data_IF_118308846982
#
_entry.id   IF_118308846982
#
_cell.length_a   1.000
_cell.length_b   1.000
_cell.length_c   1.000
_cell.angle_alpha   90.00
_cell.angle_beta   90.00
_cell.angle_gamma   90.00
#
_symmetry.space_group_name_H-M   'P 1'
#
loop_
_entity.id
_entity.type
_entity.pdbx_description
1 polymer ?
#
# COMPACT_ATOMS: atom_id res chain seq x y z
N UNK A 1 -13.74 -10.83 -37.64
CA UNK A 1 -13.60 -12.17 -36.64
C UNK A 1 -13.49 -11.73 -34.80
N UNK A 2 -14.67 -11.53 -34.18
CA UNK A 2 -14.42 -11.63 -32.96
C UNK A 2 -13.60 -12.97 -31.93
N UNK A 3 -12.32 -12.03 -32.29
CA UNK A 3 -11.25 -13.04 -31.50
C UNK A 3 -11.25 -12.99 -29.91
N UNK A 4 -11.82 -14.49 -29.78
CA UNK A 4 -11.95 -14.91 -28.10
C UNK A 4 -10.81 -14.36 -28.07
N UNK A 5 -10.93 -14.14 -26.72
CA UNK A 5 -9.85 -13.97 -25.59
C UNK A 5 -9.99 -14.72 -24.24
N UNK A 6 -8.74 -15.61 -23.89
CA UNK A 6 -8.92 -15.79 -22.24
C UNK A 6 -8.26 -15.18 -21.41
N UNK A 7 -9.38 -14.97 -20.84
CA UNK A 7 -8.40 -14.59 -19.13
C UNK A 7 -8.32 -15.66 -18.21
N UNK A 8 -7.29 -15.30 -17.77
CA UNK A 8 -6.49 -16.43 -16.53
C UNK A 8 -6.62 -15.52 -15.18
N UNK A 9 -6.53 -15.74 -14.30
CA UNK A 9 -6.86 -14.65 -13.04
C UNK A 9 -6.84 -16.53 -11.86
N UNK A 10 -5.80 -15.25 -10.98
CA UNK A 10 -5.38 -15.79 -9.81
C UNK A 10 -6.49 -15.84 -9.17
N UNK A 11 -6.84 -16.76 -7.85
CA UNK A 11 -8.00 -16.88 -7.30
C UNK A 11 -7.51 -17.73 -5.74
N UNK A 12 -7.58 -17.23 -4.56
CA UNK A 12 -7.55 -17.65 -3.51
C UNK A 12 -9.09 -18.16 -2.52
N UNK A 13 -8.89 -19.03 -1.60
CA UNK A 13 -10.07 -19.60 -0.81
C UNK A 13 -9.67 -18.57 0.49
N UNK A 14 -11.29 -17.77 0.91
CA UNK A 14 -11.15 -16.84 2.10
C UNK A 14 -10.87 -17.56 3.14
N UNK A 15 -11.28 -18.49 3.27
CA UNK A 15 -10.78 -19.29 4.95
C UNK A 15 -9.24 -19.97 4.86
N UNK A 16 -8.35 -20.31 3.69
CA UNK A 16 -7.73 -20.81 3.61
C UNK A 16 -6.73 -20.25 2.18
N UNK A 17 -6.19 -18.70 2.63
CA UNK A 17 -5.68 -18.83 1.79
C UNK A 17 -3.96 -19.25 1.06
N UNK A 18 -3.25 -20.30 1.90
CA UNK A 18 -2.53 -20.74 1.07
C UNK A 18 -3.28 -21.89 0.04
N UNK A 19 -4.43 -21.80 -0.01
CA UNK A 19 -5.41 -22.55 -1.19
C UNK A 19 -5.59 -22.00 -1.86
N UNK A 20 -4.88 -21.66 -3.40
CA UNK A 20 -5.37 -21.07 -4.38
C UNK A 20 -5.36 -22.28 -5.82
N UNK A 21 -5.65 -21.11 -6.79
CA UNK A 21 -6.32 -21.89 -8.23
C UNK A 21 -5.88 -20.77 -9.43
N UNK A 22 -5.81 -20.94 -10.57
CA UNK A 22 -6.08 -20.38 -11.98
C UNK A 22 -7.51 -20.77 -12.20
N UNK A 23 -8.24 -19.54 -12.44
CA UNK A 23 -9.46 -19.74 -13.28
C UNK A 23 -9.41 -18.85 -14.48
N UNK A 24 -9.90 -19.81 -15.92
CA UNK A 24 -9.99 -19.54 -17.25
C UNK A 24 -11.72 -19.31 -17.65
N UNK A 25 -11.93 -18.33 -18.27
CA UNK A 25 -12.63 -17.63 -18.43
C UNK A 25 -12.38 -17.41 -19.63
N UNK A 26 -13.46 -17.48 -21.08
CA UNK A 26 -13.57 -16.88 -22.00
C UNK A 26 -14.51 -16.04 -22.47
N UNK A 27 -13.85 -14.46 -22.65
CA UNK A 27 -14.37 -13.20 -23.28
C UNK A 27 -14.49 -13.47 -25.10
N UNK A 28 -16.47 -13.07 -25.39
CA UNK A 28 -16.37 -12.97 -26.79
C UNK A 28 -16.38 -11.87 -27.51
N UNK A 29 -15.33 -10.71 -26.71
CA UNK A 29 -14.94 -9.64 -27.39
C UNK A 29 -16.02 -8.70 -27.96
N UNK A 30 -17.27 -9.15 -27.19
CA UNK A 30 -18.63 -7.77 -27.32
C UNK A 30 -18.48 -7.08 -26.39
N UNK A 31 -18.04 -5.34 -26.45
CA UNK A 31 -18.70 -5.01 -25.07
C UNK A 31 -19.38 -4.47 -25.15
N UNK A 32 -20.47 -4.03 -24.10
CA UNK A 32 -21.64 -3.66 -23.90
C UNK A 32 -20.86 -2.31 -24.08
N UNK A 33 -22.40 -1.05 -23.98
CA UNK A 33 -22.16 0.55 -23.95
C UNK A 33 -21.79 1.00 -22.87
N UNK A 34 -20.15 1.62 -22.61
CA UNK A 34 -19.56 2.06 -21.66
C UNK A 34 -18.50 1.56 -20.76
N UNK A 35 -18.52 0.25 -21.56
CA UNK A 35 -17.47 -1.12 -21.35
C UNK A 35 -16.17 -0.96 -21.95
N UNK A 36 -14.84 -1.01 -21.50
CA UNK A 36 -13.69 -0.70 -21.28
C UNK A 36 -13.06 -2.18 -21.42
N UNK A 37 -12.35 -2.86 -22.49
CA UNK A 37 -11.54 -3.89 -22.26
C UNK A 37 -9.90 -3.85 -21.77
N UNK A 38 -9.41 -3.50 -20.91
CA UNK A 38 -7.92 -3.59 -20.17
C UNK A 38 -7.34 -4.89 -19.89
N UNK A 39 -5.89 -4.78 -21.06
CA UNK A 39 -5.20 -5.69 -20.64
C UNK A 39 -3.91 -4.95 -19.59
N UNK A 40 -3.90 -6.23 -18.96
CA UNK A 40 -2.96 -6.30 -17.40
C UNK A 40 -1.43 -6.49 -17.86
N UNK A 41 -0.83 -5.78 -18.13
CA UNK A 41 0.60 -5.76 -18.60
C UNK A 41 1.19 -5.81 -17.21
N UNK A 42 1.18 -5.34 -16.16
CA UNK A 42 1.91 -6.01 -14.87
C UNK A 42 1.10 -5.54 -14.07
N UNK A 43 2.07 -5.90 -12.19
CA UNK A 43 1.35 -5.80 -11.50
C UNK A 43 2.15 -5.88 -10.09
N UNK A 44 2.06 -5.14 -9.07
CA UNK A 44 3.05 -5.51 -7.77
C UNK A 44 2.49 -6.13 -7.34
N UNK A 45 2.94 -7.68 -6.35
CA UNK A 45 2.56 -8.49 -5.18
C UNK A 45 3.42 -7.65 -3.63
N UNK A 46 3.00 -7.62 -2.88
CA UNK A 46 3.27 -7.11 -1.38
C UNK A 46 2.94 -7.45 -0.76
N UNK A 47 3.39 -7.34 0.81
CA UNK A 47 2.38 -8.28 2.12
C UNK A 47 1.44 -7.58 2.38
N UNK A 48 1.54 -6.28 1.70
CA UNK A 48 -0.06 -5.33 1.65
C UNK A 48 -0.98 -6.19 1.46
N UNK A 49 -1.17 -6.61 0.32
CA UNK A 49 -1.62 -7.97 -0.50
C UNK A 49 -2.42 -9.46 0.35
N UNK A 50 -1.35 -9.53 1.05
CA UNK A 50 -1.89 -10.45 1.86
C UNK A 50 -2.88 -9.71 3.57
N UNK A 51 -2.96 -8.70 3.61
CA UNK A 51 -3.34 -7.68 4.62
C UNK A 51 -5.39 -7.87 3.90
N UNK A 52 -4.99 -7.20 2.18
CA UNK A 52 -6.20 -7.51 1.68
C UNK A 52 -7.15 -8.64 2.05
N UNK A 53 -6.64 -9.88 2.05
CA UNK A 53 -7.43 -11.37 2.25
C UNK A 53 -7.43 -11.18 4.29
N UNK A 54 -6.85 -10.89 4.73
CA UNK A 54 -7.06 -10.68 6.08
C UNK A 54 -8.11 -9.50 6.43
N UNK A 55 -8.13 -8.56 5.67
CA UNK A 55 -9.59 -7.67 5.80
C UNK A 55 -10.27 -8.17 4.84
N UNK A 56 -10.56 -8.72 3.95
CA UNK A 56 -11.30 -9.08 2.90
C UNK A 56 -12.84 -9.04 3.14
N UNK A 57 -13.29 -9.07 4.22
CA UNK A 57 -14.66 -9.30 4.57
C UNK A 57 -14.86 -8.25 5.74
N UNK A 58 -14.41 -7.46 6.34
CA UNK A 58 -14.39 -6.53 7.47
C UNK A 58 -14.69 -5.12 5.93
N UNK A 59 -13.65 -4.91 5.43
CA UNK A 59 -13.33 -3.84 4.29
C UNK A 59 -14.00 -3.86 3.18
N UNK A 60 -14.10 -5.19 2.96
CA UNK A 60 -14.80 -5.84 1.65
C UNK A 60 -14.22 -5.67 0.17
N UNK A 61 -12.84 -5.94 0.48
CA UNK A 61 -12.12 -6.14 -0.47
C UNK A 61 -12.31 -7.50 -1.57
N UNK A 62 -12.91 -8.25 -1.18
CA UNK A 62 -13.18 -10.08 -2.03
C UNK A 62 -14.42 -8.93 -2.58
N UNK A 63 -14.94 -8.32 -2.47
CA UNK A 63 -16.57 -7.93 -3.48
C UNK A 63 -16.00 -6.52 -4.78
N UNK A 64 -14.51 -6.36 -4.91
CA UNK A 64 -13.98 -5.90 -5.30
C UNK A 64 -14.16 -6.13 -6.73
N UNK A 65 -13.47 -7.46 -7.14
CA UNK A 65 -13.55 -8.35 -8.32
C UNK A 65 -14.22 -9.79 -7.95
N UNK A 66 -15.86 -9.89 -8.08
CA UNK A 66 -16.69 -11.28 -7.66
C UNK A 66 -15.96 -12.31 -8.36
N UNK A 67 -16.33 -13.28 -7.59
CA UNK A 67 -15.91 -14.47 -8.26
C UNK A 67 -17.03 -15.64 -8.03
N UNK A 68 -16.95 -16.90 -7.64
CA UNK A 68 -17.23 -18.14 -6.75
C UNK A 68 -17.85 -18.13 -5.52
N UNK A 69 -18.64 -18.52 -4.91
CA UNK A 69 -18.82 -18.17 -3.49
C UNK A 69 -17.52 -19.22 -2.70
N UNK A 70 -16.70 -18.74 -1.71
CA UNK A 70 -15.75 -19.38 -0.93
C UNK A 70 -14.33 -19.02 -1.82
N UNK A 71 -14.28 -18.80 -2.72
CA UNK A 71 -13.14 -17.77 -3.38
C UNK A 71 -12.98 -16.42 -3.70
N UNK A 72 -11.86 -15.85 -3.54
CA UNK A 72 -11.58 -14.42 -3.89
C UNK A 72 -10.89 -14.24 -4.60
N UNK A 73 -10.37 -13.22 -5.12
CA UNK A 73 -9.82 -12.47 -6.30
C UNK A 73 -9.06 -10.99 -5.30
N UNK A 74 -7.90 -11.53 -4.88
CA UNK A 74 -6.62 -10.43 -4.04
C UNK A 74 -6.52 -9.33 -5.09
N UNK A 75 -6.66 -8.25 -4.49
CA UNK A 75 -6.91 -6.83 -5.31
C UNK A 75 -5.13 -6.53 -5.47
N UNK A 76 -4.54 -6.26 -6.33
CA UNK A 76 -3.24 -5.32 -7.11
C UNK A 76 -3.31 -4.49 -7.41
N UNK A 77 -2.19 -3.85 -6.94
CA UNK A 77 -1.87 -2.07 -7.89
C UNK A 77 -1.40 -2.87 -9.11
N UNK A 78 -1.73 -2.43 -9.95
CA UNK A 78 -0.81 -2.62 -11.71
C UNK A 78 -1.32 -1.58 -12.77
N UNK A 79 -0.63 -2.03 -13.68
CA UNK A 79 -0.36 -0.89 -14.88
C UNK A 79 -1.13 -1.92 -15.96
N UNK A 80 -2.26 -1.20 -17.24
CA UNK A 80 -3.05 -2.13 -17.99
C UNK A 80 -2.69 -0.86 -19.54
N UNK A 81 -3.05 -1.72 -20.43
CA UNK A 81 -3.33 -0.38 -21.63
C UNK A 81 -5.01 -1.03 -21.98
N UNK A 82 -5.67 0.27 -22.62
CA UNK A 82 -7.03 0.35 -23.06
C UNK A 82 -6.57 -0.71 -24.35
N UNK A 83 -7.11 -1.73 -24.65
CA UNK A 83 -7.32 -2.87 -25.74
C UNK A 83 -8.32 -2.53 -26.91
N UNK A 84 -9.65 -2.21 -26.35
CA UNK A 84 -10.80 -2.17 -26.95
C UNK A 84 -11.72 -1.68 -26.04
N UNK A 85 -12.30 -0.20 -26.27
CA UNK A 85 -13.33 0.32 -25.84
C UNK A 85 -14.48 0.95 -26.65
N UNK A 86 -16.08 0.51 -25.33
CA UNK A 86 -17.18 1.45 -26.08
C UNK A 86 -17.48 2.35 -25.41
N UNK A 87 -16.37 3.17 -24.85
CA UNK A 87 -16.92 4.51 -24.22
C UNK A 87 -16.41 5.75 -25.32
N UNK A 88 -16.98 6.88 -25.30
CA UNK A 88 -16.56 7.84 -26.02
C UNK A 88 -15.44 8.38 -25.42
N UNK A 89 -15.12 8.82 -24.52
CA UNK A 89 -14.36 9.37 -23.50
C UNK A 89 -12.65 8.51 -23.11
N UNK A 90 -12.62 7.41 -23.47
CA UNK A 90 -11.69 6.29 -22.96
C UNK A 90 -11.05 5.58 -24.74
N UNK A 91 -10.07 5.91 -24.69
CA UNK A 91 -9.43 5.81 -26.20
C UNK A 91 -8.58 4.49 -25.83
N UNK A 92 -8.36 3.21 -27.20
CA UNK A 92 -7.87 2.69 -26.95
C UNK A 92 -5.95 2.63 -27.14
N UNK A 93 -5.21 2.33 -26.53
CA UNK A 93 -3.79 2.72 -26.34
C UNK A 93 -3.36 3.39 -25.13
N UNK A 94 -4.80 4.13 -24.32
CA UNK A 94 -4.77 4.86 -22.89
C UNK A 94 -3.49 3.85 -22.09
N UNK A 95 -2.89 4.03 -21.59
CA UNK A 95 -1.92 3.11 -20.18
C UNK A 95 -2.49 4.09 -18.71
N UNK A 96 -2.90 3.22 -18.05
CA UNK A 96 -3.55 3.18 -16.89
C UNK A 96 -2.38 2.16 -15.67
N UNK A 97 -2.69 2.83 -14.51
CA UNK A 97 -2.63 2.92 -13.29
C UNK A 97 -3.50 2.44 -12.89
N UNK A 98 -4.54 1.46 -11.63
CA UNK A 98 -5.27 1.08 -10.65
C UNK A 98 -5.03 0.04 -10.19
N UNK A 99 -6.33 -0.45 -10.04
CA UNK A 99 -6.26 -1.53 -8.83
C UNK A 99 -6.81 -2.88 -9.82
N UNK A 100 -6.37 -4.00 -9.59
CA UNK A 100 -6.56 -4.91 -10.72
C UNK A 100 -6.79 -6.48 -9.96
N UNK A 101 -7.56 -7.06 -10.20
CA UNK A 101 -6.90 -8.85 -9.69
C UNK A 101 -5.96 -9.21 -10.62
N UNK A 102 -5.21 -9.89 -9.87
CA UNK A 102 -4.14 -10.50 -10.89
C UNK A 102 -4.40 -11.64 -11.93
N UNK A 103 -4.66 -10.69 -12.87
CA UNK A 103 -5.08 -11.37 -14.27
C UNK A 103 -4.33 -11.13 -15.03
N UNK A 104 -4.62 -11.16 -16.35
CA UNK A 104 -3.96 -10.92 -17.45
C UNK A 104 -5.13 -9.95 -18.53
N UNK A 105 -6.79 -9.85 -17.97
CA UNK A 105 -7.70 -9.09 -18.80
C UNK A 105 -8.56 -8.65 -17.52
N UNK A 106 -9.28 -7.77 -18.29
CA UNK A 106 -10.21 -7.20 -17.37
C UNK A 106 -11.30 -6.09 -18.01
N UNK A 107 -12.55 -6.30 -18.13
CA UNK A 107 -13.50 -5.55 -18.57
C UNK A 107 -13.92 -4.60 -17.34
N UNK A 108 -14.45 -3.03 -17.66
CA UNK A 108 -14.40 -2.47 -16.61
C UNK A 108 -16.21 -1.49 -17.25
N UNK A 109 -16.75 -1.10 -16.71
CA UNK A 109 -17.78 0.00 -17.31
C UNK A 109 -17.48 1.12 -16.52
N UNK A 110 -16.80 2.19 -17.93
CA UNK A 110 -16.23 3.25 -17.50
C UNK A 110 -17.40 4.56 -17.69
N UNK A 111 -16.95 5.43 -16.23
CA UNK A 111 -17.53 6.13 -16.18
C UNK A 111 -17.01 7.73 -15.45
N UNK A 112 -17.45 8.50 -15.40
CA UNK A 112 -16.78 10.05 -14.80
C UNK A 112 -15.42 10.39 -15.77
N UNK A 113 -15.21 9.98 -16.45
CA UNK A 113 -14.45 10.23 -17.29
C UNK A 113 -13.71 11.64 -16.91
N UNK A 114 -12.27 12.35 -16.64
CA UNK A 114 -11.55 13.40 -16.97
C UNK A 114 -10.41 13.15 -17.66
N UNK A 115 -9.50 14.50 -17.93
CA UNK A 115 -8.42 14.42 -18.76
C UNK A 115 -7.37 13.37 -17.95
N UNK A 116 -7.38 13.31 -16.56
CA UNK A 116 -6.80 12.84 -15.64
C UNK A 116 -7.13 11.08 -15.31
N UNK A 117 -8.71 10.63 -15.70
CA UNK A 117 -8.77 9.20 -14.87
C UNK A 117 -10.52 9.35 -15.53
N UNK A 118 -10.77 7.77 -14.92
CA UNK A 118 -12.40 7.57 -14.83
C UNK A 118 -12.15 6.85 -14.17
N UNK A 119 -13.81 6.42 -13.68
CA UNK A 119 -14.00 5.08 -12.64
C UNK A 119 -14.59 4.06 -12.89
N UNK A 120 -14.18 2.92 -12.57
CA UNK A 120 -15.33 1.96 -12.75
C UNK A 120 -16.75 1.59 -11.89
N UNK A 121 -17.62 2.48 -12.87
CA UNK A 121 -18.87 2.71 -12.49
C UNK A 121 -20.02 1.25 -12.10
N UNK A 122 -19.04 0.04 -12.34
CA UNK A 122 -20.28 -1.49 -12.05
C UNK A 122 -20.58 -1.64 -10.72
N UNK A 123 -21.83 -2.21 -10.46
CA UNK A 123 -22.83 -1.40 -9.71
C UNK A 123 -22.11 -2.57 -8.16
N UNK A 124 -21.52 -3.18 -8.16
CA UNK A 124 -20.97 -4.21 -7.52
C UNK A 124 -19.38 -3.53 -6.65
N UNK A 125 -18.57 -2.51 -7.54
CA UNK A 125 -18.04 -1.13 -7.08
C UNK A 125 -18.32 -0.19 -6.38
N UNK A 126 -20.04 0.14 -6.33
CA UNK A 126 -20.13 1.69 -6.49
C UNK A 126 -20.37 1.99 -4.96
N UNK A 127 -20.13 0.73 -3.91
CA UNK A 127 -20.24 0.57 -2.37
C UNK A 127 -19.00 1.14 -1.67
N UNK A 128 -18.16 0.67 -2.84
CA UNK A 128 -16.01 1.13 -1.84
C UNK A 128 -15.99 2.73 -2.38
N UNK A 129 -14.96 3.07 -1.20
CA UNK A 129 -14.66 4.50 -1.50
C UNK A 129 -14.09 4.09 -3.43
N UNK A 130 -14.16 5.56 -3.42
CA UNK A 130 -13.76 5.80 -5.05
C UNK A 130 -11.75 5.78 -5.26
N UNK A 131 -11.45 5.71 -4.19
CA UNK A 131 -9.65 5.55 -4.82
C UNK A 131 -9.69 4.19 -5.06
N UNK A 132 -10.45 2.74 -4.86
CA UNK A 132 -10.43 1.45 -5.37
C UNK A 132 -11.20 1.30 -6.54
N UNK A 133 -12.02 1.99 -7.26
CA UNK A 133 -12.25 2.11 -8.58
C UNK A 133 -12.01 2.82 -9.72
N UNK A 134 -10.79 3.86 -9.00
CA UNK A 134 -10.29 4.37 -10.20
C UNK A 134 -8.81 4.02 -10.97
N UNK A 135 -9.10 4.63 -12.35
CA UNK A 135 -8.31 4.41 -12.98
C UNK A 135 -7.35 5.35 -13.70
N UNK A 136 -6.51 5.67 -13.92
CA UNK A 136 -5.57 7.16 -13.56
C UNK A 136 -4.81 6.93 -14.82
N UNK A 137 -4.86 7.98 -15.64
CA UNK A 137 -4.19 8.26 -16.94
C UNK A 137 -2.59 8.14 -16.89
N UNK A 138 -1.72 7.48 -16.88
CA UNK A 138 -0.24 7.49 -17.04
C UNK A 138 0.34 8.68 -17.04
N UNK A 139 -0.27 8.62 -18.70
CA UNK A 139 0.31 10.19 -19.18
C UNK A 139 0.03 11.54 -18.58
N UNK A 140 -1.34 11.46 -17.82
CA UNK A 140 -1.34 12.66 -17.59
C UNK A 140 -0.92 12.88 -16.18
N UNK A 141 -0.22 12.14 -15.59
CA UNK A 141 0.80 12.37 -14.21
C UNK A 141 1.74 13.06 -14.74
N UNK A 142 2.29 14.40 -14.41
CA UNK A 142 3.44 15.06 -14.62
C UNK A 142 4.46 14.41 -14.22
N UNK A 143 4.38 13.89 -13.18
CA UNK A 143 5.46 12.57 -12.68
C UNK A 143 5.34 11.10 -12.88
N UNK A 144 4.70 11.15 -14.03
CA UNK A 144 5.09 9.34 -14.87
C UNK A 144 6.38 9.52 -15.70
N UNK A 145 6.78 8.10 -15.13
CA UNK A 145 8.32 7.90 -16.11
C UNK A 145 7.82 6.98 -15.89
N UNK A 146 8.24 5.70 -17.73
CA UNK A 146 7.95 4.73 -17.91
C UNK A 146 8.82 3.64 -17.66
N UNK A 147 10.20 4.09 -17.41
CA UNK A 147 11.46 3.24 -16.81
C UNK A 147 11.03 3.24 -15.39
N UNK A 148 10.29 4.14 -14.26
CA UNK A 148 9.78 3.76 -13.33
C UNK A 148 8.31 3.13 -13.06
N UNK A 149 7.77 2.32 -13.47
CA UNK A 149 6.98 1.76 -13.05
C UNK A 149 6.86 0.83 -12.07
N UNK A 150 7.69 0.27 -12.32
CA UNK A 150 8.14 -1.08 -11.18
C UNK A 150 8.08 -0.41 -10.20
N UNK A 151 8.86 0.70 -9.68
CA UNK A 151 9.35 1.06 -9.01
C UNK A 151 7.70 2.09 -7.85
N UNK A 152 6.69 2.44 -9.68
CA UNK A 152 5.57 3.10 -8.97
C UNK A 152 4.72 2.16 -8.13
N UNK A 153 4.42 0.91 -9.07
CA UNK A 153 3.82 -0.24 -8.41
C UNK A 153 4.05 -0.24 -7.07
N UNK A 154 5.16 -0.73 -6.61
CA UNK A 154 5.67 -1.09 -5.32
C UNK A 154 5.54 0.06 -4.43
N UNK A 155 5.74 1.52 -4.74
CA UNK A 155 6.60 2.61 -3.77
C UNK A 155 4.75 3.12 -3.52
N UNK A 156 4.10 3.79 -4.67
CA UNK A 156 3.35 4.61 -4.61
C UNK A 156 1.83 4.75 -3.34
N UNK A 157 1.61 3.61 -3.28
CA UNK A 157 0.55 3.34 -2.53
C UNK A 157 1.34 3.30 -0.80
N UNK A 158 2.05 2.84 -0.51
CA UNK A 158 3.08 2.96 0.19
C UNK A 158 3.57 4.33 1.02
N UNK A 159 3.98 4.95 0.20
CA UNK A 159 4.70 6.31 0.01
C UNK A 159 3.62 7.32 0.58
N UNK A 160 2.42 7.12 -0.17
CA UNK A 160 1.81 8.28 0.22
C UNK A 160 1.09 8.08 1.28
N UNK A 161 0.68 6.95 2.06
CA UNK A 161 0.45 6.76 3.39
C UNK A 161 1.22 6.99 4.21
N UNK A 162 2.80 6.97 4.05
CA UNK A 162 4.06 7.61 4.81
C UNK A 162 4.36 8.97 4.66
N UNK A 163 4.11 9.48 3.82
CA UNK A 163 3.69 10.89 3.61
C UNK A 163 2.80 11.99 4.63
N UNK A 164 1.34 11.21 4.28
CA UNK A 164 0.38 11.83 5.13
C UNK A 164 0.61 11.86 6.51
N UNK A 165 1.20 10.18 7.08
CA UNK A 165 1.64 10.19 8.52
C UNK A 165 2.65 11.50 8.63
N UNK A 166 3.56 11.64 8.17
CA UNK A 166 4.79 12.55 8.19
C UNK A 166 3.92 13.87 8.74
N UNK A 167 3.02 14.27 7.13
CA UNK A 167 2.76 15.55 7.28
C UNK A 167 1.79 16.19 8.53
N UNK A 168 1.34 14.73 9.09
CA UNK A 168 0.17 14.98 10.07
C UNK A 168 1.03 15.28 11.21
N UNK A 169 2.04 14.36 11.72
CA UNK A 169 2.95 14.82 12.18
C UNK A 169 3.72 16.41 12.30
N UNK A 170 3.98 16.43 11.08
CA UNK A 170 4.82 18.20 10.88
C UNK A 170 3.24 19.01 11.19
N UNK A 171 2.78 18.98 10.96
CA UNK A 171 1.16 19.99 10.55
C UNK A 171 1.13 20.17 12.51
N UNK A 172 1.07 18.90 13.00
CA UNK A 172 0.96 18.96 14.70
C UNK A 172 1.90 19.39 15.62
N UNK A 173 3.10 20.00 14.66
CA UNK A 173 4.64 20.46 15.49
C UNK A 173 5.17 19.36 16.10
N UNK A 174 4.90 17.47 15.59
CA UNK A 174 5.09 16.90 16.14
C UNK A 174 4.81 16.46 17.53
N UNK A 175 3.84 16.94 18.72
CA UNK A 175 2.76 16.72 19.72
C UNK A 175 4.08 17.64 20.75
N UNK A 176 5.16 18.32 20.01
CA UNK A 176 6.51 18.80 20.54
C UNK A 176 6.90 17.12 21.19
N UNK A 177 7.67 16.24 20.62
CA UNK A 177 8.20 15.29 20.22
C UNK A 177 9.66 15.57 20.07
N UNK A 178 10.81 15.27 20.39
CA UNK A 178 11.89 15.11 20.34
C UNK A 178 12.36 14.38 18.77
N UNK A 179 11.73 13.32 18.86
CA UNK A 179 11.98 12.17 17.81
C UNK A 179 11.06 11.28 17.71
N UNK A 180 10.87 10.26 16.65
CA UNK A 180 10.12 9.42 16.10
C UNK A 180 10.66 7.75 16.27
N UNK A 181 9.45 7.14 17.20
CA UNK A 181 10.03 5.51 16.87
C UNK A 181 9.37 5.00 16.12
N UNK A 182 10.06 4.12 14.87
CA UNK A 182 9.05 3.52 14.25
C UNK A 182 9.32 2.23 13.79
N UNK A 183 8.19 1.37 14.14
CA UNK A 183 8.48 -0.03 14.35
C UNK A 183 8.04 -0.30 13.50
N UNK A 184 8.53 -1.92 13.09
CA UNK A 184 8.82 -2.44 11.64
C UNK A 184 9.85 -1.92 10.54
N UNK A 185 10.56 -1.29 11.18
CA UNK A 185 11.68 -0.35 10.21
C UNK A 185 12.33 -0.95 9.04
N UNK A 186 12.09 -2.35 8.57
CA UNK A 186 12.21 -3.02 7.40
C UNK A 186 11.37 -2.91 6.67
N UNK A 187 9.98 -2.82 6.63
CA UNK A 187 8.89 -2.34 6.23
C UNK A 187 9.00 -1.15 5.25
N UNK A 188 8.59 -1.33 3.88
CA UNK A 188 8.59 -0.31 2.90
C UNK A 188 7.97 0.41 3.56
N UNK A 189 6.54 0.67 3.79
CA UNK A 189 6.18 1.71 4.14
C UNK A 189 7.14 2.49 5.82
N UNK A 190 7.54 1.78 6.79
CA UNK A 190 8.28 2.17 7.57
C UNK A 190 9.55 2.93 6.86
N UNK A 191 10.18 2.68 6.44
CA UNK A 191 11.30 3.35 5.05
C UNK A 191 10.80 4.58 4.35
N UNK A 192 9.55 4.39 3.90
CA UNK A 192 9.35 5.62 3.80
C UNK A 192 8.91 6.84 4.46
N UNK A 193 8.43 6.17 5.37
CA UNK A 193 8.53 7.44 6.35
C UNK A 193 9.46 7.81 7.08
N UNK A 194 10.39 6.66 7.30
CA UNK A 194 12.00 7.14 7.58
C UNK A 194 12.67 7.90 6.70
N UNK A 195 12.38 8.03 5.67
CA UNK A 195 13.01 8.49 4.32
C UNK A 195 12.25 10.26 4.45
N UNK A 196 10.67 10.19 4.76
CA UNK A 196 10.08 11.59 4.75
C UNK A 196 10.50 12.37 6.03
N UNK A 197 10.80 11.70 6.71
CA UNK A 197 11.50 12.16 8.60
C UNK A 197 12.47 13.26 7.81
N UNK A 198 13.36 12.78 6.56
CA UNK A 198 14.69 12.17 7.38
C UNK A 198 14.88 13.26 6.33
N UNK A 199 13.84 13.26 5.28
CA UNK A 199 14.09 14.56 4.11
C UNK A 199 13.37 15.96 4.87
N UNK A 200 12.25 15.74 5.17
CA UNK A 200 11.85 17.18 6.37
C UNK A 200 12.85 17.72 7.00
N UNK A 201 14.33 16.87 7.67
CA UNK A 201 15.24 17.15 8.08
C UNK A 201 15.19 18.01 10.00
N UNK A 202 13.46 18.20 10.27
CA UNK A 202 13.23 18.71 12.19
C UNK A 202 13.53 17.79 13.01
N UNK A 203 13.27 16.42 12.61
CA UNK A 203 13.31 15.46 13.58
C UNK A 203 14.30 13.94 12.72
N UNK A 204 14.43 13.46 14.25
CA UNK A 204 15.23 12.08 13.80
C UNK A 204 13.93 11.07 14.23
N UNK A 205 14.18 10.05 13.40
CA UNK A 205 14.09 8.63 13.02
C UNK A 205 14.37 7.65 13.87
N UNK A 206 14.49 6.63 15.25
CA UNK A 206 14.20 5.71 15.46
C UNK A 206 13.63 4.60 14.68
N UNK A 207 14.33 3.57 14.32
CA UNK A 207 13.39 2.26 13.78
C UNK A 207 14.17 1.07 14.58
N UNK A 208 12.73 0.56 14.30
CA UNK A 208 12.48 -0.48 15.67
C UNK A 208 12.54 -1.63 14.53
N UNK A 209 13.21 -2.74 14.58
CA UNK A 209 13.27 -4.04 13.43
C UNK A 209 13.22 -5.46 14.52
N UNK A 210 13.09 -6.33 13.68
CA UNK A 210 14.21 -7.56 14.20
C UNK A 210 15.92 -7.69 14.03
N UNK A 211 16.37 -8.54 14.58
CA UNK A 211 17.49 -8.55 14.52
C UNK A 211 18.37 -8.96 12.99
N UNK A 212 17.21 -10.04 12.47
CA UNK A 212 17.49 -10.26 11.40
C UNK A 212 17.55 -9.27 9.95
N UNK A 213 16.62 -8.28 10.93
CA UNK A 213 16.77 -7.37 9.50
C UNK A 213 17.64 -5.83 10.02
N UNK A 214 18.59 -6.39 10.80
CA UNK A 214 19.25 -4.70 11.83
C UNK A 214 19.90 -4.31 10.59
N UNK A 215 20.83 -5.11 9.79
CA UNK A 215 21.64 -4.66 9.17
C UNK A 215 21.38 -4.45 7.59
N UNK A 216 20.75 -4.55 7.47
CA UNK A 216 19.23 -4.06 6.19
C UNK A 216 18.88 -3.11 6.71
N UNK A 217 18.19 -2.18 7.97
CA UNK A 217 18.19 -0.98 7.90
C UNK A 217 18.96 -0.11 8.29
N UNK A 218 19.93 -0.54 8.64
CA UNK A 218 21.11 0.35 9.07
C UNK A 218 21.84 1.22 7.54
N UNK A 219 21.77 0.14 6.68
CA UNK A 219 22.14 0.82 5.06
C UNK A 219 21.57 1.15 4.67
N UNK A 220 20.40 1.92 5.04
CA UNK A 220 19.16 2.39 4.33
C UNK A 220 19.83 4.21 4.69
N UNK A 221 20.04 3.84 5.86
CA UNK A 221 20.32 5.55 6.32
C UNK A 221 19.67 6.71 6.37
N UNK A 222 18.15 6.03 6.76
CA UNK A 222 17.22 7.14 6.92
C UNK A 222 16.92 7.28 8.04
N UNK A 223 17.27 5.88 8.79
CA UNK A 223 17.33 6.59 10.29
C UNK A 223 18.23 6.75 10.95
N UNK A 224 18.48 7.70 12.29
CA UNK A 224 19.21 8.06 13.02
C UNK A 224 20.14 6.67 13.67
N UNK A 225 19.10 5.82 13.98
CA UNK A 225 19.66 4.69 14.89
C UNK A 225 18.75 3.46 14.80
N UNK A 226 19.06 1.85 14.87
CA UNK A 226 18.51 1.29 14.88
C UNK A 226 18.38 0.41 16.06
N UNK A 227 17.42 -0.07 16.24
CA UNK A 227 17.10 -1.16 17.76
C UNK A 227 16.35 -2.48 17.40
N UNK A 228 16.64 -3.47 17.55
CA UNK A 228 16.22 -4.54 17.84
C UNK A 228 14.87 -4.67 19.06
N UNK A 229 13.77 -5.38 18.61
CA UNK A 229 12.75 -5.80 19.31
C UNK A 229 13.31 -6.10 20.60
N UNK A 230 14.08 -7.00 20.86
CA UNK A 230 14.96 -7.22 22.20
C UNK A 230 15.70 -6.53 22.89
N UNK A 231 15.78 -5.16 21.97
CA UNK A 231 16.76 -4.08 22.90
C UNK A 231 16.03 -2.76 23.28
N UNK A 232 14.06 -2.88 23.02
CA UNK A 232 13.54 -1.71 23.36
C UNK A 232 13.56 -1.44 24.52
N UNK A 233 13.63 -2.03 25.42
CA UNK A 233 14.50 -1.74 26.99
C UNK A 233 15.82 -1.24 27.37
N UNK A 234 16.69 -1.07 26.76
CA UNK A 234 18.12 -0.42 26.43
C UNK A 234 17.73 1.37 25.74
N UNK A 235 16.87 1.32 24.94
CA UNK A 235 16.97 2.95 24.47
C UNK A 235 16.44 4.00 25.71
N UNK A 236 17.54 4.96 25.51
CA UNK A 236 17.27 6.50 26.46
C UNK A 236 15.85 6.80 26.53
N UNK A 237 14.80 7.02 27.51
CA UNK A 237 13.61 7.32 27.46
C UNK A 237 13.73 8.57 28.14
N UNK A 238 14.91 9.70 27.99
CA UNK A 238 14.89 10.93 28.75
C UNK A 238 14.42 12.29 28.16
N UNK A 239 13.96 11.83 26.50
CA UNK A 239 13.76 12.41 25.30
C UNK A 239 12.05 12.33 25.77
N UNK A 240 11.33 12.78 24.41
CA UNK A 240 9.74 12.65 24.20
C UNK A 240 9.99 11.95 22.63
N UNK A 241 8.90 11.95 22.83
CA UNK A 241 8.72 10.56 21.50
C UNK A 241 7.57 10.25 20.69
N UNK A 242 7.21 10.35 19.75
CA UNK A 242 6.16 9.61 18.93
C UNK A 242 6.59 8.70 18.37
N UNK A 243 5.22 7.57 18.85
CA UNK A 243 5.28 6.29 18.22
C UNK A 243 4.67 6.07 17.21
N UNK A 244 5.09 5.55 16.09
CA UNK A 244 4.46 5.30 14.72
C UNK A 244 4.35 3.53 14.52
N UNK A 245 3.20 3.03 14.51
CA UNK A 245 3.42 1.27 14.75
C UNK A 245 2.88 0.94 13.31
N UNK A 246 3.55 0.34 12.44
CA UNK A 246 3.21 0.19 10.62
C UNK A 246 3.20 -1.35 11.13
N UNK A 247 2.85 -2.28 12.30
CA UNK A 247 2.58 -4.17 12.25
C UNK A 247 1.69 -4.35 13.56
N UNK A 248 1.07 -3.55 14.14
CA UNK A 248 0.24 -3.92 15.24
C UNK A 248 0.82 -5.05 15.85
N UNK A 249 2.46 -4.80 16.71
CA UNK A 249 2.61 -5.78 17.45
C UNK A 249 2.70 -5.05 18.82
N UNK A 250 1.41 -5.75 19.45
CA UNK A 250 1.02 -4.97 20.78
C UNK A 250 2.07 -5.39 21.89
N UNK A 251 3.07 -6.41 21.47
CA UNK A 251 3.82 -6.63 22.82
C UNK A 251 5.15 -5.74 22.76
N UNK A 252 5.54 -5.26 21.28
CA UNK A 252 6.60 -3.87 21.28
C UNK A 252 5.85 -2.99 21.24
N UNK A 253 4.85 -2.50 21.26
CA UNK A 253 3.96 -1.37 21.41
C UNK A 253 4.01 -0.48 22.85
N UNK A 254 3.76 -2.06 23.03
CA UNK A 254 3.18 -2.04 25.13
C UNK A 254 4.69 -1.50 25.91
N UNK A 255 5.86 -2.32 25.44
CA UNK A 255 7.19 -2.18 25.81
C UNK A 255 7.88 -0.86 25.43
N UNK A 256 7.31 -0.02 24.65
CA UNK A 256 7.81 1.37 24.55
C UNK A 256 7.00 2.13 24.86
N UNK A 257 5.65 2.36 25.38
CA UNK A 257 4.80 2.83 26.39
C UNK A 257 5.14 2.84 28.04
N UNK A 258 5.46 1.74 28.29
CA UNK A 258 5.81 1.27 29.77
C UNK A 258 7.02 2.26 29.63
N UNK A 259 8.27 1.65 29.11
CA UNK A 259 9.75 2.67 28.98
C UNK A 259 9.34 4.20 29.47
N UNK A 260 8.83 4.74 27.74
CA UNK A 260 8.56 6.08 27.48
C UNK A 260 7.47 6.85 28.33
N UNK A 261 6.46 6.10 28.89
CA UNK A 261 5.44 6.62 29.54
C UNK A 261 5.15 7.99 29.57
N UNK A 262 4.66 9.09 29.94
CA UNK A 262 4.40 10.21 29.89
C UNK A 262 4.93 10.96 28.85
N UNK A 263 6.35 10.61 27.96
CA UNK A 263 7.29 11.10 27.12
C UNK A 263 6.65 10.47 26.02
N UNK A 264 6.17 9.70 26.12
CA UNK A 264 5.43 9.33 24.42
C UNK A 264 3.78 10.53 24.50
N UNK A 265 4.01 11.18 23.40
CA UNK A 265 3.14 12.85 22.95
C UNK A 265 1.97 12.09 22.42
N UNK A 266 2.65 11.00 20.92
CA UNK A 266 1.70 10.54 20.37
C UNK A 266 2.03 9.61 20.06
N UNK A 267 0.96 8.36 19.73
CA UNK A 267 0.55 7.22 19.25
C UNK A 267 -0.16 6.81 18.30
N UNK A 268 0.75 6.68 16.92
CA UNK A 268 -0.13 6.15 15.74
C UNK A 268 0.24 5.13 14.82
N UNK A 269 -1.05 4.54 14.82
CA UNK A 269 -1.53 3.70 14.58
C UNK A 269 -1.31 3.07 13.10
N UNK A 270 -1.05 2.89 12.35
CA UNK A 270 -1.20 2.51 11.01
C UNK A 270 -1.87 1.08 10.27
N UNK A 271 -1.24 -0.08 10.97
CA UNK A 271 -1.30 -1.50 10.14
C UNK A 271 -2.41 -2.12 11.36
N UNK A 272 -3.42 -1.84 11.65
CA UNK A 272 -4.84 -2.57 12.56
C UNK A 272 -5.38 -2.97 11.57
N UNK A 273 -5.17 -4.32 11.00
CA UNK A 273 -5.82 -5.01 9.80
C UNK A 273 -6.88 -6.25 10.76
N UNK A 274 -6.49 -6.92 11.52
CA UNK A 274 -6.73 -8.06 12.20
C UNK A 274 -7.75 -7.82 13.21
N UNK A 275 -9.14 -8.63 13.41
CA UNK A 275 -10.01 -9.03 14.23
C UNK A 275 -10.08 -8.95 15.50
N UNK A 276 -9.05 -9.54 15.90
CA UNK A 276 -7.94 -10.08 17.00
C UNK A 276 -7.56 -8.32 17.90
N UNK A 277 -6.89 -7.42 16.90
CA UNK A 277 -5.90 -6.41 16.92
C UNK A 277 -6.75 -5.51 17.64
N UNK A 278 -8.52 -5.59 17.28
CA UNK A 278 -9.07 -4.53 17.59
C UNK A 278 -9.74 -4.77 19.31
N UNK A 279 -10.22 -6.22 19.29
CA UNK A 279 -10.00 -6.79 20.87
C UNK A 279 -8.69 -6.12 21.80
N UNK A 280 -7.80 -6.28 20.45
CA UNK A 280 -6.32 -5.92 21.55
C UNK A 280 -6.29 -3.91 22.34
N UNK A 281 -7.00 -3.03 20.78
CA UNK A 281 -6.92 -2.19 21.24
C UNK A 281 -7.86 -1.24 22.35
N UNK A 282 -8.32 -2.25 22.82
CA UNK A 282 -9.45 -2.50 24.19
C UNK A 282 -8.19 -2.62 25.31
N UNK A 283 -7.53 -2.77 24.90
CA UNK A 283 -6.02 -3.16 26.07
C UNK A 283 -5.44 -2.04 25.96
N UNK A 284 -5.09 -1.02 24.98
CA UNK A 284 -4.03 -0.43 24.82
C UNK A 284 -4.71 0.74 25.13
N UNK A 285 -5.96 1.16 25.70
CA UNK A 285 -6.64 2.14 26.50
C UNK A 285 -6.24 2.40 27.59
N UNK A 286 -5.18 1.68 28.58
CA UNK A 286 -4.44 1.26 29.67
C UNK A 286 -3.22 1.28 30.06
N UNK A 287 -2.51 1.87 28.74
CA UNK A 287 -0.91 2.14 28.35
C UNK A 287 -0.52 3.57 28.65
N UNK A 288 0.37 3.84 29.60
CA UNK A 288 1.28 5.21 30.05
C UNK A 288 1.48 5.63 28.58
N UNK A 289 1.30 7.29 28.98
CA UNK A 289 1.70 8.09 28.27
C UNK A 289 0.67 9.14 26.98
N UNK A 290 0.07 9.07 25.58
CA UNK A 290 -0.71 8.99 24.69
C UNK A 290 -0.93 8.18 24.23
N UNK A 291 -2.59 8.10 24.64
CA UNK A 291 -3.24 6.93 24.03
C UNK A 291 -3.16 5.74 22.66
N UNK A 292 -2.61 5.12 22.18
CA UNK A 292 -2.69 4.60 20.77
C UNK A 292 -4.41 5.13 19.95
N UNK A 293 -3.71 5.74 18.49
CA UNK A 293 -4.99 6.12 17.87
C UNK A 293 -4.69 5.82 16.64
N UNK A 294 -5.67 5.35 15.65
CA UNK A 294 -5.87 4.96 14.43
C UNK A 294 -5.40 6.16 13.17
N UNK A 295 -4.66 6.01 12.60
CA UNK A 295 -4.22 7.17 11.53
C UNK A 295 -5.09 6.80 9.98
N UNK A 296 -5.79 7.58 9.70
CA UNK A 296 -6.26 7.54 8.27
C UNK A 296 -6.28 8.62 7.41
N UNK A 297 -5.35 7.97 6.94
CA UNK A 297 -4.82 8.86 5.65
C UNK A 297 -5.61 9.72 5.25
N UNK A 298 -6.75 9.07 4.36
CA UNK A 298 -7.89 9.91 3.68
C UNK A 298 -8.32 11.42 4.39
N UNK A 299 -8.29 11.33 5.73
CA UNK A 299 -8.54 12.43 6.50
C UNK A 299 -7.74 13.52 6.23
N UNK A 300 -6.62 13.39 6.41
CA UNK A 300 -5.13 14.10 6.29
C UNK A 300 -5.21 14.37 4.89
N UNK A 301 -5.33 13.67 3.82
CA UNK A 301 -5.14 14.00 2.30
C UNK A 301 -6.47 14.95 2.60
N UNK A 302 -7.82 15.51 2.68
CA UNK A 302 -8.61 15.91 2.21
C UNK A 302 -8.55 17.18 3.36
N UNK A 303 -7.87 16.99 4.35
CA UNK A 303 -7.56 18.36 5.24
C UNK A 303 -6.56 19.52 4.32
N UNK A 304 -6.01 18.56 4.12
CA UNK A 304 -4.60 19.16 3.28
C UNK A 304 -4.89 19.84 1.61
N UNK A 305 -6.49 19.35 1.24
CA UNK A 305 -6.63 19.40 0.11
C UNK A 305 -6.99 21.02 0.22
N UNK A 306 -8.15 21.38 1.30
CA UNK A 306 -9.17 22.27 1.79
C UNK A 306 -7.51 23.19 2.01
N UNK A 307 -6.92 23.07 2.68
CA UNK A 307 -5.85 24.53 3.31
C UNK A 307 -4.95 24.65 1.65
N UNK A 308 -4.91 23.68 1.00
CA UNK A 308 -3.18 23.67 -0.12
C UNK A 308 -3.71 23.95 -1.24
N UNK A 309 -5.13 23.22 -1.68
CA UNK A 309 -5.69 22.67 -2.82
C UNK A 309 -5.04 21.44 -3.40
N UNK A 310 -6.00 20.71 -4.24
CA UNK A 310 -5.73 19.29 -4.86
C UNK A 310 -4.28 19.46 -5.48
N UNK A 311 -4.32 20.26 -6.22
CA UNK A 311 -2.99 20.72 -7.17
C UNK A 311 -1.31 20.87 -6.88
N UNK A 312 -1.82 21.39 -5.56
CA UNK A 312 -0.35 21.65 -4.66
C UNK A 312 0.09 20.53 -3.68
N UNK A 313 -1.19 20.37 -3.00
CA UNK A 313 -1.03 18.64 -2.52
C UNK A 313 -0.39 17.34 -3.70
N UNK A 314 -0.84 17.33 -4.73
CA UNK A 314 -0.48 16.11 -5.45
C UNK A 314 1.00 16.45 -6.01
N UNK A 315 1.18 17.90 -6.34
CA UNK A 315 2.71 18.48 -6.07
C UNK A 315 3.40 18.01 -5.59
N UNK A 316 3.41 18.27 -4.26
CA UNK A 316 4.40 18.02 -3.29
C UNK A 316 4.50 16.67 -2.93
N UNK A 317 3.49 15.69 -2.59
CA UNK A 317 3.10 14.28 -2.99
C UNK A 317 3.90 13.90 -4.04
N UNK A 318 4.15 14.28 -5.36
CA UNK A 318 4.17 13.71 -6.70
C UNK A 318 6.02 14.21 -6.90
N UNK A 319 6.47 15.38 -6.27
CA UNK A 319 8.12 15.35 -6.30
C UNK A 319 8.51 14.25 -5.21
N UNK A 320 7.59 14.58 -3.83
CA UNK A 320 8.52 13.42 -3.03
C UNK A 320 8.63 12.30 -3.05
N UNK A 321 7.39 11.77 -4.16
CA UNK A 321 7.57 10.10 -4.51
C UNK A 321 8.73 10.13 -5.55
N UNK A 322 8.93 10.86 -6.52
CA UNK A 322 9.90 10.26 -7.06
C UNK A 322 11.57 10.51 -6.15
N UNK A 323 11.63 11.32 -5.38
CA UNK A 323 12.57 11.28 -4.98
C UNK A 323 12.97 9.70 -4.06
N UNK A 324 11.64 9.40 -3.56
CA UNK A 324 11.96 8.22 -2.75
C UNK A 324 11.87 7.07 -3.45
N UNK A 325 11.73 6.96 -5.12
CA UNK A 325 12.18 6.36 -6.00
C UNK A 325 13.29 6.17 -6.55
N UNK A 326 13.90 7.46 -6.80
CA UNK A 326 15.51 7.32 -6.87
C UNK A 326 15.93 6.84 -5.56
N UNK A 327 15.66 6.69 -4.33
CA UNK A 327 16.22 6.72 -2.91
C UNK A 327 16.06 5.05 -3.21
N UNK A 328 15.32 4.55 -3.64
CA UNK A 328 14.35 3.14 -3.30
C UNK A 328 15.90 2.18 -4.32
N UNK A 329 16.72 2.56 -5.60
CA UNK A 329 17.43 2.23 -6.28
C UNK A 329 18.62 1.74 -5.20
N UNK A 330 18.79 2.69 -4.47
CA UNK A 330 19.99 1.80 -3.05
C UNK A 330 19.50 0.25 -2.17
N UNK A 331 18.38 0.06 -1.99
CA UNK A 331 18.23 -1.07 -1.55
C UNK A 331 17.14 -2.16 -2.10
N UNK A 332 16.32 -1.45 -2.84
CA UNK A 332 15.49 -2.15 -3.88
C UNK A 332 15.41 -3.02 -4.49
N UNK A 333 15.67 -4.32 -4.65
CA UNK A 333 15.66 -5.26 -5.88
C UNK A 333 14.48 -5.64 -6.46
N UNK A 334 14.24 -5.37 -7.54
CA UNK A 334 12.62 -5.52 -8.18
C UNK A 334 12.71 -6.83 -8.75
N UNK A 335 11.92 -7.89 -8.57
CA UNK A 335 12.08 -9.17 -8.94
C UNK A 335 10.96 -9.44 -9.99
N UNK A 336 11.22 -9.77 -11.26
CA UNK A 336 9.77 -9.70 -12.69
C UNK A 336 9.89 -11.43 -12.55
N UNK A 337 8.14 -11.46 -13.01
CA UNK A 337 8.20 -12.74 -13.27
C UNK A 337 6.85 -13.25 -13.78
N UNK A 338 6.76 -14.43 -14.37
CA UNK A 338 5.13 -14.42 -15.37
C UNK A 338 4.88 -15.45 -15.27
N UNK A 339 3.28 -16.04 -15.21
CA UNK A 339 2.96 -16.99 -15.45
C UNK A 339 2.38 -17.39 -14.28
N UNK A 340 1.46 -19.16 -13.95
CA UNK A 340 0.94 -18.63 -13.07
C UNK A 340 1.55 -19.68 -12.07
N UNK A 341 2.70 -20.21 -12.21
CA UNK A 341 3.19 -20.87 -11.02
C UNK A 341 3.87 -19.57 -10.32
N UNK A 342 4.97 -18.65 -11.17
CA UNK A 342 5.16 -17.72 -10.78
C UNK A 342 4.39 -16.72 -9.70
N UNK A 343 3.05 -16.43 -9.92
CA UNK A 343 2.40 -15.33 -8.93
C UNK A 343 2.08 -16.41 -7.88
N UNK A 344 1.74 -18.22 -7.79
CA UNK A 344 1.96 -18.60 -6.43
C UNK A 344 2.98 -19.27 -5.81
N UNK A 345 4.13 -18.75 -6.27
CA UNK A 345 5.64 -19.13 -5.89
C UNK A 345 5.65 -17.87 -4.90
N UNK A 346 5.56 -16.81 -5.63
CA UNK A 346 5.57 -15.53 -4.64
C UNK A 346 4.61 -14.95 -4.33
N UNK A 347 2.89 -15.32 -4.06
CA UNK A 347 2.60 -14.98 -3.19
C UNK A 347 2.51 -16.17 -1.96
N UNK A 348 2.75 -17.29 -2.20
CA UNK A 348 3.10 -17.92 -0.66
C UNK A 348 4.09 -17.63 -0.14
N UNK A 349 5.33 -17.30 -0.93
CA UNK A 349 6.58 -16.84 -0.44
C UNK A 349 6.28 -15.69 0.82
N UNK A 350 5.02 -14.96 0.18
CA UNK A 350 4.94 -13.23 1.26
C UNK A 350 3.69 -13.56 2.26
N UNK A 351 3.15 -14.56 1.73
CA UNK A 351 2.07 -14.85 3.11
C UNK A 351 2.93 -16.00 3.99
N UNK A 352 3.48 -16.48 3.76
CA UNK A 352 4.95 -17.37 4.39
C UNK A 352 5.83 -16.45 5.17
N UNK A 353 5.80 -15.30 4.93
CA UNK A 353 6.57 -14.37 5.57
C UNK A 353 7.98 -14.58 5.60
N UNK A 354 8.63 -15.19 3.98
CA UNK A 354 9.62 -15.47 3.47
C UNK A 354 10.44 -14.69 2.35
N UNK A 355 9.57 -13.72 2.31
CA UNK A 355 9.62 -12.25 1.52
C UNK A 355 11.47 -11.36 1.60
N UNK A 356 11.98 -11.20 1.23
CA UNK A 356 13.33 -10.37 1.52
C UNK A 356 12.56 -8.63 1.72
N UNK A 357 12.17 -7.83 2.77
CA UNK A 357 12.63 -6.56 3.18
C UNK A 357 13.13 -5.87 1.87
N UNK A 358 14.29 -6.49 1.30
CA UNK A 358 14.79 -5.77 0.10
C UNK A 358 13.64 -6.22 -1.08
N UNK A 359 13.33 -7.33 -1.61
CA UNK A 359 12.65 -7.98 -2.76
C UNK A 359 11.47 -6.88 -3.09
N UNK A 360 10.84 -6.56 -3.90
CA UNK A 360 9.89 -6.34 -4.50
C UNK A 360 9.40 -6.77 -5.93
N UNK A 361 7.98 -7.62 -5.71
CA UNK A 361 7.31 -8.68 -6.69
C UNK A 361 6.91 -7.77 -8.02
N UNK A 362 7.20 -7.51 -9.15
CA UNK A 362 6.73 -7.55 -10.38
C UNK A 362 6.14 -8.55 -11.16
N UNK A 363 4.91 -9.13 -10.98
CA UNK A 363 4.45 -10.11 -11.42
C UNK A 363 3.33 -10.22 -12.86
N UNK A 364 3.47 -10.54 -14.11
CA UNK A 364 2.55 -10.65 -15.15
C UNK A 364 1.86 -12.03 -15.21
N UNK A 365 0.55 -12.26 -15.31
CA UNK A 365 -0.34 -13.09 -15.98
C UNK A 365 -0.32 -14.09 -17.00
#
# INVERSE_FOLDING_TARGET
MNKEIEFKTFEVKKDEWSSSRFVSETFTGNLEQDQVLLKIDRFALTTNNITYCAAGDMFGYWGFFPTEEGFGRVPVMGYSDVVASNHQDVQVGERLWGFYPMSNYLVVKAGKASQSNFFDVSEHRQQYAPIYSQYLRALANPYYEPAREDHDLLLRGLYLTSWLVEDFMFDNETFGADSYLITSASSKTSIALGFAVKSRGEKEAIGITSESNREFCKKLGCYSEIITYDEVSSLDASGSVVIVDMAGNLEVLRALHELFQEQVKYSCLIGTTHRDEIKGLLSLSSLPGAKPELFFAPSQAQKRTEELGAGQLEKLIGQSLVDFQKYSDQWLTVVRASGPESIEAAFSKLLNGQASPSEGYILSA
#
